data_IF_058746558676
#
_entry.id   IF_058746558676
#
_cell.length_a   1.000
_cell.length_b   1.000
_cell.length_c   1.000
_cell.angle_alpha   90.00
_cell.angle_beta   90.00
_cell.angle_gamma   90.00
#
_symmetry.space_group_name_H-M   'P 1'
#
loop_
_entity.id
_entity.type
_entity.pdbx_description
1 polymer ?
#
# COMPACT_ATOMS: atom_id res chain seq x y z
N UNK A 1 2.44 1.22 -0.73
CA UNK A 1 3.11 2.25 -1.27
C UNK A 1 1.37 3.53 -1.53
N UNK A 2 1.65 5.05 -1.39
CA UNK A 2 0.87 5.93 -0.96
C UNK A 2 -0.29 5.52 -2.44
N UNK A 3 -1.59 6.14 -1.71
CA UNK A 3 -2.37 6.02 -2.81
C UNK A 3 -2.59 5.00 -4.30
N UNK A 4 -2.04 4.15 -3.73
CA UNK A 4 -2.18 2.58 -4.91
C UNK A 4 -3.17 2.15 -4.05
N UNK A 5 -3.89 0.70 -5.03
CA UNK A 5 -5.20 0.48 -4.90
C UNK A 5 -4.83 -1.12 -4.78
N UNK A 6 -5.38 -1.65 -3.56
CA UNK A 6 -4.75 -3.17 -3.43
C UNK A 6 -6.22 -3.71 -3.92
N UNK A 7 -6.55 -4.86 -4.34
CA UNK A 7 -7.48 -5.93 -4.08
C UNK A 7 -7.52 -6.73 -2.46
N UNK A 8 -8.41 -6.91 -1.77
CA UNK A 8 -8.28 -6.91 -0.24
C UNK A 8 -8.87 -8.41 -0.31
N UNK A 9 -9.28 -9.47 0.13
CA UNK A 9 -9.63 -11.33 0.18
C UNK A 9 -9.85 -11.48 1.59
N UNK A 10 -10.87 -11.59 1.95
CA UNK A 10 -11.18 -12.30 3.16
C UNK A 10 -11.89 -13.59 2.90
N UNK A 11 -11.01 -15.01 3.09
CA UNK A 11 -11.87 -16.00 3.45
C UNK A 11 -12.49 -16.85 4.49
N UNK A 12 -13.27 -16.53 5.02
CA UNK A 12 -13.67 -17.66 6.04
C UNK A 12 -14.09 -19.31 5.94
N UNK A 13 -13.57 -19.70 6.64
CA UNK A 13 -13.33 -21.33 6.18
C UNK A 13 -13.65 -21.67 7.41
N UNK A 14 -14.40 -23.13 6.95
CA UNK A 14 -15.08 -24.07 8.21
C UNK A 14 -14.50 -25.38 7.85
N UNK A 15 -13.29 -25.67 8.44
CA UNK A 15 -12.39 -27.03 8.21
C UNK A 15 -13.46 -28.45 8.70
N UNK A 16 -13.97 -28.37 9.59
CA UNK A 16 -14.53 -29.42 10.62
C UNK A 16 -16.17 -29.30 9.90
N UNK A 17 -16.80 -28.54 8.78
CA UNK A 17 -18.01 -28.44 8.63
C UNK A 17 -19.23 -28.87 9.29
N UNK A 18 -18.63 -27.88 10.60
CA UNK A 18 -20.14 -27.93 11.77
C UNK A 18 -20.41 -26.99 11.54
N UNK A 19 -20.18 -25.90 10.73
CA UNK A 19 -21.16 -24.22 10.54
C UNK A 19 -21.48 -24.83 9.23
N UNK A 20 -22.92 -23.39 9.07
CA UNK A 20 -23.28 -23.12 7.86
C UNK A 20 -23.03 -22.31 7.06
N UNK A 21 -22.94 -20.98 8.29
CA UNK A 21 -22.79 -19.68 7.34
C UNK A 21 -21.21 -19.06 7.47
N UNK A 22 -21.18 -18.03 7.05
CA UNK A 22 -19.81 -16.98 7.15
C UNK A 22 -20.32 -16.09 7.30
N UNK A 23 -19.95 -15.11 7.89
CA UNK A 23 -20.16 -13.77 8.46
C UNK A 23 -18.72 -12.89 8.11
N UNK A 24 -18.37 -11.56 8.34
CA UNK A 24 -17.58 -11.32 8.45
C UNK A 24 -17.14 -9.73 8.72
N UNK A 25 -16.43 -8.86 9.37
CA UNK A 25 -16.14 -7.57 9.38
C UNK A 25 -14.85 -7.17 9.38
N UNK A 26 -14.48 -6.14 8.79
CA UNK A 26 -12.67 -5.69 8.59
C UNK A 26 -12.91 -4.10 8.77
N UNK A 27 -11.86 -3.73 9.37
CA UNK A 27 -11.80 -2.62 9.59
C UNK A 27 -10.21 -2.04 9.17
N UNK A 28 -9.85 -1.18 8.45
CA UNK A 28 -8.88 -0.16 8.92
C UNK A 28 -7.80 1.11 8.62
N UNK A 29 -7.18 1.00 9.81
CA UNK A 29 -6.60 1.81 10.96
C UNK A 29 -5.26 2.29 10.94
N UNK A 30 -4.89 3.62 10.96
CA UNK A 30 -3.75 4.02 11.31
C UNK A 30 -3.06 3.66 12.65
N UNK A 31 -1.85 4.22 13.30
CA UNK A 31 -1.31 3.85 14.68
C UNK A 31 -2.13 4.85 15.54
N UNK A 32 -3.12 5.76 15.29
CA UNK A 32 -4.07 6.66 15.82
C UNK A 32 -5.20 6.11 16.06
N UNK A 33 -5.60 4.71 15.48
CA UNK A 33 -6.71 4.63 15.54
C UNK A 33 -8.32 4.95 14.47
N UNK A 34 -7.42 6.05 13.42
CA UNK A 34 -8.22 6.78 12.20
C UNK A 34 -8.15 6.05 11.44
N UNK A 35 -9.03 5.96 10.48
CA UNK A 35 -9.43 5.50 9.02
C UNK A 35 -8.11 5.42 8.32
N UNK A 36 -7.60 4.89 7.81
CA UNK A 36 -6.70 4.58 6.69
C UNK A 36 -7.14 4.05 5.64
N UNK A 37 -7.07 5.12 4.56
CA UNK A 37 -7.39 4.80 3.22
C UNK A 37 -8.83 4.91 3.04
N UNK A 38 -9.29 4.44 1.81
CA UNK A 38 -10.91 3.96 1.47
C UNK A 38 -10.84 2.64 0.69
N UNK A 39 -12.21 1.64 1.31
CA UNK A 39 -12.52 1.11 0.60
C UNK A 39 -14.08 1.14 -0.40
N UNK A 40 -13.79 0.72 -1.40
CA UNK A 40 -14.52 0.27 -2.50
C UNK A 40 -14.72 -0.97 -3.39
N UNK A 41 -15.90 -0.60 -4.28
CA UNK A 41 -15.92 -1.41 -4.83
C UNK A 41 -16.14 -3.02 -4.37
N UNK A 42 -17.04 -3.19 -2.61
CA UNK A 42 -17.48 -4.32 -2.68
C UNK A 42 -17.72 -5.19 -3.46
N UNK A 43 -17.22 -6.69 -3.28
CA UNK A 43 -18.14 -7.66 -3.82
C UNK A 43 -19.44 -8.20 -3.55
N UNK A 44 -20.27 -8.85 -3.95
CA UNK A 44 -21.45 -9.47 -3.59
C UNK A 44 -21.75 -9.85 -2.20
N UNK A 45 -22.58 -9.34 -1.72
CA UNK A 45 -22.79 -10.14 -0.57
C UNK A 45 -21.90 -9.38 0.56
N UNK A 46 -21.71 -8.45 0.29
CA UNK A 46 -20.44 -7.21 1.35
C UNK A 46 -20.77 -6.03 0.55
N UNK A 47 -20.89 -5.12 1.91
CA UNK A 47 -20.94 -3.81 1.64
C UNK A 47 -19.88 -3.00 2.55
N UNK A 48 -19.39 -1.91 1.87
CA UNK A 48 -18.67 -0.95 3.42
C UNK A 48 -19.68 0.00 3.29
N UNK A 49 -19.29 0.36 5.18
CA UNK A 49 -20.51 1.16 5.94
C UNK A 49 -19.43 1.61 6.55
N UNK A 50 -19.41 3.38 6.33
CA UNK A 50 -18.78 4.81 7.44
C UNK A 50 -19.63 4.51 8.54
N UNK A 51 -19.08 4.63 9.93
CA UNK A 51 -19.61 4.84 10.98
C UNK A 51 -18.07 5.49 12.41
N UNK A 52 -18.66 6.51 12.97
CA UNK A 52 -17.64 6.49 13.78
C UNK A 52 -15.98 7.11 13.01
N UNK A 53 -16.21 7.71 12.19
CA UNK A 53 -14.82 8.39 10.82
C UNK A 53 -13.97 6.74 10.91
N UNK A 54 -14.72 5.92 10.95
CA UNK A 54 -14.10 5.01 10.62
C UNK A 54 -14.75 4.19 8.95
N UNK A 55 -14.70 3.22 8.13
CA UNK A 55 -15.56 2.39 7.22
C UNK A 55 -14.99 0.99 7.83
N UNK A 56 -16.48 0.01 7.60
CA UNK A 56 -16.19 -0.92 8.18
C UNK A 56 -16.33 -1.89 6.92
N UNK A 57 -15.49 -3.03 6.01
CA UNK A 57 -16.15 -3.69 5.63
C UNK A 57 -16.82 -5.15 5.74
N UNK A 58 -18.00 -5.04 5.39
CA UNK A 58 -18.96 -6.11 6.16
C UNK A 58 -19.79 -7.41 5.26
N UNK A 59 -20.24 -8.34 5.31
CA UNK A 59 -20.99 -9.46 5.10
C UNK A 59 -22.09 -8.91 4.73
N UNK A 60 -22.90 -8.93 3.85
CA UNK A 60 -24.88 -8.80 4.31
C UNK A 60 -25.06 -8.83 2.87
N UNK A 61 -26.15 -10.29 2.66
CA UNK A 61 -26.17 -10.88 4.17
C UNK A 61 -25.13 -11.95 4.55
N UNK A 62 -25.04 -12.33 5.54
CA UNK A 62 -24.13 -13.62 5.76
C UNK A 62 -24.17 -15.06 4.67
N UNK A 63 -23.28 -15.24 4.38
CA UNK A 63 -23.35 -16.63 2.89
C UNK A 63 -23.22 -18.08 3.51
N UNK A 64 -23.61 -18.65 2.98
CA UNK A 64 -23.18 -20.27 2.79
C UNK A 64 -21.45 -20.93 2.34
N UNK A 65 -21.57 -21.38 3.18
CA UNK A 65 -20.29 -22.20 2.81
C UNK A 65 -20.25 -22.78 1.64
N UNK A 66 -19.17 -23.07 0.79
CA UNK A 66 -19.05 -23.58 -0.59
C UNK A 66 -18.77 -25.36 -0.02
N UNK A 67 -18.64 -25.95 -1.23
CA UNK A 67 -18.51 -27.37 -1.42
C UNK A 67 -16.91 -27.64 -0.48
N UNK A 68 -16.52 -26.24 -0.76
CA UNK A 68 -14.93 -26.20 0.26
C UNK A 68 -14.94 -26.29 1.31
N UNK A 69 -15.93 -25.75 2.09
CA UNK A 69 -16.61 -25.21 3.91
C UNK A 69 -15.21 -23.78 3.38
N UNK A 70 -15.81 -23.20 2.63
CA UNK A 70 -15.26 -21.56 2.05
C UNK A 70 -16.28 -20.90 2.06
N UNK A 71 -15.72 -19.38 2.34
CA UNK A 71 -16.80 -18.61 1.33
C UNK A 71 -15.70 -17.08 1.68
N UNK A 72 -15.67 -16.59 0.38
CA UNK A 72 -14.53 -15.34 -0.09
C UNK A 72 -15.49 -14.44 -0.57
N UNK A 73 -14.79 -13.05 0.33
CA UNK A 73 -15.31 -11.69 0.39
C UNK A 73 -13.87 -10.94 -0.77
N UNK A 74 -14.56 -9.99 -1.45
CA UNK A 74 -13.27 -8.96 -2.34
C UNK A 74 -13.93 -7.34 -2.02
N UNK A 75 -13.03 -6.72 -1.84
CA UNK A 75 -12.63 -5.17 -2.02
C UNK A 75 -11.65 -4.37 -2.35
N UNK A 76 -11.47 -3.62 -2.92
CA UNK A 76 -9.98 -2.74 -3.32
C UNK A 76 -10.25 -1.74 -2.19
N UNK A 77 -9.04 -1.67 -1.37
CA UNK A 77 -8.38 -0.52 -0.69
C UNK A 77 -7.61 0.48 -1.32
N UNK A 78 -7.69 1.33 -1.56
CA UNK A 78 -6.57 2.67 -1.70
C UNK A 78 -6.15 3.17 -0.54
N UNK A 79 -4.52 3.07 -0.42
CA UNK A 79 -3.97 3.50 0.58
C UNK A 79 -4.22 5.07 0.93
N UNK A 80 -4.20 5.73 1.78
CA UNK A 80 -3.89 6.88 1.84
C UNK A 80 -2.71 7.83 1.39
N UNK A 81 -2.88 8.87 0.60
CA UNK A 81 -1.34 9.26 0.45
C UNK A 81 -0.65 9.75 1.57
N UNK A 82 -0.45 10.25 2.96
CA UNK A 82 -0.18 10.91 4.04
C UNK A 82 -0.68 10.25 5.43
N UNK A 83 -0.25 10.01 6.45
CA UNK A 83 1.20 10.30 6.43
C UNK A 83 1.97 9.27 6.13
N UNK A 84 3.32 9.20 5.46
CA UNK A 84 4.52 8.38 5.05
C UNK A 84 5.17 7.98 6.48
N UNK A 85 5.51 6.23 6.40
CA UNK A 85 6.24 5.99 7.56
C UNK A 85 4.99 5.80 8.85
N UNK A 86 4.00 5.85 8.17
CA UNK A 86 2.81 5.27 9.16
C UNK A 86 2.61 3.95 9.49
N UNK A 87 2.36 3.16 10.72
CA UNK A 87 1.90 1.80 10.34
C UNK A 87 0.64 2.00 10.27
N UNK A 88 -0.20 1.40 9.28
CA UNK A 88 -1.36 0.36 9.35
C UNK A 88 -2.01 -0.78 9.55
N UNK A 89 -3.44 -0.80 10.08
CA UNK A 89 -3.41 -2.58 10.98
C UNK A 89 -4.95 -2.51 10.30
N UNK A 90 -4.91 -3.73 9.46
CA UNK A 90 -6.64 -4.10 9.33
C UNK A 90 -6.48 -5.33 10.53
N UNK A 91 -7.80 -5.10 10.62
CA UNK A 91 -8.48 -6.19 12.07
C UNK A 91 -9.51 -6.45 11.21
N UNK A 92 -9.73 -7.50 11.10
CA UNK A 92 -10.70 -8.52 10.72
C UNK A 92 -11.40 -9.16 12.20
N UNK A 93 -12.90 -9.87 11.75
CA UNK A 93 -13.53 -10.84 12.63
C UNK A 93 -14.21 -11.33 11.49
N UNK A 94 -14.07 -12.84 11.94
CA UNK A 94 -14.94 -13.70 11.10
C UNK A 94 -15.68 -14.52 12.06
N UNK A 95 -16.98 -14.64 11.77
CA UNK A 95 -18.24 -15.26 11.90
C UNK A 95 -18.40 -16.96 11.21
N UNK A 96 -18.11 -17.68 12.22
CA UNK A 96 -18.48 -19.10 11.89
C UNK A 96 -19.92 -19.93 12.59
N UNK A 97 -21.09 -19.45 11.68
CA UNK A 97 -22.24 -19.66 12.28
C UNK A 97 -23.29 -20.30 12.02
N UNK A 98 -24.20 -21.39 12.88
CA UNK A 98 -24.61 -22.37 12.43
C UNK A 98 -26.35 -22.57 11.75
N UNK A 99 -26.62 -21.36 11.69
CA UNK A 99 -27.72 -20.51 10.93
C UNK A 99 -29.19 -21.20 11.61
N UNK A 100 -28.83 -20.66 12.62
CA UNK A 100 -29.77 -21.14 13.91
C UNK A 100 -30.66 -19.65 14.49
N UNK A 101 -30.15 -18.82 13.39
CA UNK A 101 -30.79 -17.24 14.13
C UNK A 101 -30.80 -16.82 15.35
N UNK A 102 -29.88 -17.28 16.28
CA UNK A 102 -29.45 -17.05 17.56
C UNK A 102 -28.05 -16.67 17.50
N UNK A 103 -26.94 -16.34 18.48
CA UNK A 103 -25.37 -16.31 18.46
C UNK A 103 -25.11 -17.66 19.52
N UNK A 104 -26.23 -18.62 19.93
CA UNK A 104 -25.54 -19.33 20.52
C UNK A 104 -24.91 -20.95 19.42
N UNK A 105 -23.96 -21.11 19.74
CA UNK A 105 -23.15 -22.22 19.02
C UNK A 105 -21.92 -21.61 18.18
N UNK A 106 -22.07 -20.15 17.64
CA UNK A 106 -21.44 -19.65 16.97
C UNK A 106 -19.94 -19.44 17.33
N UNK A 107 -19.29 -18.96 16.26
CA UNK A 107 -17.49 -19.12 16.95
C UNK A 107 -17.15 -17.99 15.97
N UNK A 108 -17.01 -16.74 16.91
CA UNK A 108 -15.79 -15.53 16.78
C UNK A 108 -14.63 -15.80 16.54
N UNK A 109 -13.56 -15.65 15.21
CA UNK A 109 -12.06 -15.56 14.97
C UNK A 109 -12.04 -13.96 14.77
N UNK A 110 -10.81 -13.36 15.59
CA UNK A 110 -10.21 -12.56 14.84
C UNK A 110 -8.96 -12.77 14.52
N UNK A 111 -8.74 -11.74 13.51
CA UNK A 111 -7.27 -11.29 12.66
C UNK A 111 -6.86 -9.94 12.40
N UNK A 112 -5.27 -10.15 12.21
CA UNK A 112 -4.62 -8.58 12.23
C UNK A 112 -3.55 -9.12 11.52
N UNK A 113 -3.31 -7.80 10.26
CA UNK A 113 -2.37 -7.49 9.41
C UNK A 113 -1.85 -6.43 9.80
N UNK A 114 -0.70 -5.75 9.91
CA UNK A 114 0.09 -4.59 9.97
C UNK A 114 0.82 -4.87 8.48
N UNK A 115 1.22 -3.10 8.17
CA UNK A 115 2.07 -2.83 7.04
C UNK A 115 2.41 -1.44 7.37
N UNK A 116 3.49 -0.97 7.06
CA UNK A 116 4.22 0.14 6.87
C UNK A 116 4.06 0.83 5.66
N UNK A 117 3.38 2.24 5.82
CA UNK A 117 3.18 3.32 4.27
C UNK A 117 4.14 3.51 3.84
N UNK A 118 5.10 3.13 2.85
CA UNK A 118 6.45 3.58 3.07
C UNK A 118 6.31 4.23 1.89
N UNK A 119 7.08 5.73 1.04
CA UNK A 119 7.00 5.42 -0.27
C UNK A 119 8.00 5.26 -1.06
N UNK A 120 7.21 4.54 -1.83
CA UNK A 120 8.43 3.66 -3.10
C UNK A 120 8.73 4.62 -3.93
N UNK A 121 9.90 5.75 -3.52
CA UNK A 121 10.61 6.37 -4.11
C UNK A 121 11.90 5.34 -4.27
N UNK A 122 11.91 5.33 -5.76
CA UNK A 122 13.30 4.25 -6.18
C UNK A 122 14.40 5.67 -5.47
N UNK A 123 15.58 4.55 -5.15
CA UNK A 123 16.56 5.39 -4.83
C UNK A 123 17.22 6.20 -5.92
N UNK A 124 17.55 7.45 -5.03
CA UNK A 124 18.34 8.38 -6.16
C UNK A 124 19.33 7.76 -6.29
N UNK A 125 19.76 8.05 -8.08
CA UNK A 125 20.79 7.53 -8.81
C UNK A 125 21.59 8.47 -9.49
N UNK A 126 22.69 8.72 -9.37
CA UNK A 126 22.96 9.96 -10.06
C UNK A 126 24.46 8.92 -11.03
N UNK A 127 24.37 9.52 -12.36
CA UNK A 127 25.34 8.94 -13.39
C UNK A 127 25.95 10.31 -13.94
N UNK A 128 27.13 10.06 -15.08
CA UNK A 128 27.85 11.04 -15.37
C UNK A 128 27.49 10.50 -17.25
N UNK A 129 26.82 10.93 -17.90
CA UNK A 129 25.76 10.27 -18.71
C UNK A 129 26.94 10.86 -19.97
N UNK A 130 27.54 11.83 -20.08
CA UNK A 130 28.85 12.61 -21.15
C UNK A 130 29.58 13.17 -20.75
N UNK A 131 30.69 13.00 -20.95
CA UNK A 131 32.21 13.71 -20.68
C UNK A 131 33.00 13.72 -21.92
N UNK A 132 33.74 14.95 -21.73
CA UNK A 132 34.88 15.51 -23.09
C UNK A 132 36.27 15.66 -22.34
N UNK A 133 37.35 15.16 -22.06
CA UNK A 133 38.62 14.94 -22.01
C UNK A 133 38.77 16.55 -22.40
N UNK A 134 40.14 17.27 -21.08
CA UNK A 134 40.55 18.27 -21.69
C UNK A 134 41.86 17.99 -22.92
N UNK A 135 41.57 18.92 -23.83
CA UNK A 135 42.84 18.24 -24.60
C UNK A 135 44.09 18.52 -24.36
N UNK A 136 44.46 19.66 -23.98
CA UNK A 136 45.84 19.68 -22.88
C UNK A 136 45.74 20.30 -21.86
N UNK A 137 46.98 19.86 -21.06
CA UNK A 137 47.85 20.69 -19.50
C UNK A 137 47.31 22.24 -19.94
N UNK A 138 46.40 22.45 -18.95
CA UNK A 138 46.40 23.98 -18.68
C UNK A 138 44.96 24.49 -19.80
N UNK A 139 44.92 23.36 -20.78
CA UNK A 139 43.18 24.13 -21.56
C UNK A 139 42.12 23.42 -19.98
N UNK A 140 41.09 24.84 -20.98
CA UNK A 140 39.69 24.23 -20.35
C UNK A 140 38.49 23.74 -21.07
N UNK A 141 39.02 22.64 -22.00
CA UNK A 141 37.67 21.82 -22.70
C UNK A 141 37.31 21.34 -22.69
N UNK A 142 37.24 20.83 -20.97
CA UNK A 142 36.25 19.73 -20.49
C UNK A 142 35.06 19.63 -19.99
N UNK A 143 34.32 18.84 -20.14
CA UNK A 143 32.93 18.86 -19.99
C UNK A 143 32.32 17.73 -19.25
N UNK A 144 31.32 18.02 -18.34
CA UNK A 144 31.01 16.47 -18.25
C UNK A 144 29.36 17.01 -17.38
N UNK A 145 28.00 16.14 -18.29
CA UNK A 145 27.00 16.11 -17.51
C UNK A 145 26.48 14.89 -17.06
N UNK A 146 25.62 15.24 -15.76
CA UNK A 146 25.20 14.48 -14.94
C UNK A 146 23.80 14.32 -15.46
N UNK A 147 22.54 13.14 -14.90
CA UNK A 147 21.81 12.62 -15.39
C UNK A 147 21.11 12.34 -14.36
N UNK A 148 20.24 12.47 -13.14
CA UNK A 148 19.77 12.18 -11.81
C UNK A 148 18.12 11.11 -12.39
N UNK A 149 17.97 9.93 -11.79
CA UNK A 149 17.10 9.40 -11.76
C UNK A 149 16.42 9.00 -10.30
N UNK A 150 15.22 8.44 -10.37
CA UNK A 150 14.83 7.89 -9.37
C UNK A 150 14.70 8.85 -8.36
N UNK A 151 14.73 8.74 -6.86
CA UNK A 151 14.31 9.84 -5.43
C UNK A 151 13.11 10.89 -5.97
N UNK A 152 13.09 11.59 -5.42
CA UNK A 152 12.11 12.85 -5.89
C UNK A 152 12.24 13.84 -6.81
N UNK A 153 11.62 14.11 -8.14
CA UNK A 153 11.68 15.10 -8.42
C UNK A 153 11.30 16.68 -7.95
N UNK A 154 11.98 17.64 -8.54
CA UNK A 154 12.91 17.93 -9.35
C UNK A 154 14.48 17.77 -8.80
N UNK A 155 15.34 17.68 -9.69
CA UNK A 155 16.92 17.55 -9.04
C UNK A 155 17.73 18.85 -8.97
N UNK A 156 18.41 18.95 -8.35
CA UNK A 156 19.27 20.34 -8.37
C UNK A 156 20.58 19.42 -8.06
N UNK A 157 21.77 20.24 -8.76
CA UNK A 157 23.16 19.54 -9.13
C UNK A 157 23.68 20.52 -8.12
N UNK A 158 24.90 20.01 -7.87
CA UNK A 158 26.15 20.84 -7.26
C UNK A 158 27.79 20.10 -7.71
N UNK A 159 28.73 20.64 -8.09
CA UNK A 159 29.92 20.62 -8.91
C UNK A 159 30.66 21.14 -8.15
N UNK A 160 32.09 20.58 -7.57
CA UNK A 160 33.12 21.27 -6.54
C UNK A 160 33.21 22.27 -7.07
N UNK A 161 33.29 22.85 -8.47
CA UNK A 161 33.81 24.00 -8.90
C UNK A 161 32.42 25.06 -8.94
N UNK A 162 31.71 24.79 -7.90
CA UNK A 162 30.67 25.84 -7.71
C UNK A 162 29.42 25.65 -8.68
N UNK A 163 28.82 25.03 -9.57
CA UNK A 163 28.57 24.99 -10.74
C UNK A 163 27.04 24.33 -9.98
N UNK A 164 26.05 25.00 -10.12
CA UNK A 164 24.65 24.45 -10.19
C UNK A 164 23.68 23.81 -11.48
N UNK A 165 24.46 23.31 -12.16
CA UNK A 165 23.72 22.93 -13.77
C UNK A 165 24.13 21.43 -13.76
N UNK A 166 23.32 20.78 -14.40
CA UNK A 166 23.80 19.76 -15.22
C UNK A 166 24.47 19.06 -15.73
N UNK A 167 25.17 19.78 -16.33
CA UNK A 167 26.13 20.28 -17.27
C UNK A 167 27.02 21.37 -17.05
N UNK A 168 28.32 20.79 -17.01
CA UNK A 168 29.48 21.87 -16.91
C UNK A 168 29.94 21.80 -18.13
N UNK A 169 30.66 22.84 -18.75
CA UNK A 169 31.50 23.51 -19.39
C UNK A 169 33.17 24.08 -19.12
N UNK A 170 34.28 23.97 -19.72
CA UNK A 170 35.28 24.71 -19.42
C UNK A 170 36.17 24.29 -18.19
N UNK A 171 35.83 22.75 -17.80
CA UNK A 171 36.80 22.18 -17.29
C UNK A 171 38.19 22.25 -17.12
N UNK A 172 39.01 22.40 -16.92
CA UNK A 172 40.68 22.48 -16.62
C UNK A 172 40.69 21.49 -16.18
N UNK A 173 41.97 20.75 -16.58
CA UNK A 173 42.79 19.77 -16.08
C UNK A 173 43.89 20.26 -14.74
#
# INVERSE_FOLDING_TARGET
EPATAYVLTITNSNPNGIADIAGFQMTILNSNNQKAGTMTGASANSVVTPSGGREYWEHNPAQLYDASNTYSWTVTWTSPTTPLNTTITAYAAGNVGNNNNDNDGDLIVTSTASGVLNSNVDPLIVDIVASTDVLCNGASTGSATAAASGGTPTYSYHWSNGINMATINNVAA
#
